data_IF_281740915800
#
_entry.id   IF_281740915800
#
_cell.length_a   1.000
_cell.length_b   1.000
_cell.length_c   1.000
_cell.angle_alpha   90.00
_cell.angle_beta   90.00
_cell.angle_gamma   90.00
#
_symmetry.space_group_name_H-M   'P 1'
#
loop_
_entity.id
_entity.type
_entity.pdbx_description
1 polymer ?
#
# COMPACT_ATOMS: atom_id res chain seq x y z
N UNK A 1 -45.98 -60.31 8.21
CA UNK A 1 -45.31 -59.30 8.76
C UNK A 1 -43.80 -59.03 8.23
N UNK A 2 -43.56 -57.58 7.71
CA UNK A 2 -42.27 -57.83 7.04
C UNK A 2 -40.83 -57.52 7.89
N UNK A 3 -40.31 -58.90 7.79
CA UNK A 3 -38.87 -58.51 8.35
C UNK A 3 -38.13 -57.66 7.79
N UNK A 4 -37.40 -56.76 9.05
CA UNK A 4 -36.63 -55.50 8.09
C UNK A 4 -35.05 -56.11 8.15
N UNK A 5 -35.02 -55.66 7.42
CA UNK A 5 -33.64 -56.39 6.90
C UNK A 5 -32.25 -55.98 7.25
N UNK A 6 -32.17 -56.00 8.69
CA UNK A 6 -31.18 -55.54 9.42
C UNK A 6 -29.62 -54.93 8.77
N UNK A 7 -29.03 -55.40 7.47
CA UNK A 7 -28.01 -55.20 6.58
C UNK A 7 -28.34 -54.06 5.98
N UNK A 8 -29.64 -53.70 5.30
CA UNK A 8 -30.04 -52.29 4.84
C UNK A 8 -29.99 -50.73 6.01
N UNK A 9 -30.28 -51.16 6.98
CA UNK A 9 -29.88 -50.74 8.07
C UNK A 9 -28.36 -50.18 8.33
N UNK A 10 -27.87 -50.88 8.46
CA UNK A 10 -26.10 -50.76 8.31
C UNK A 10 -25.83 -49.96 7.41
N UNK A 11 -25.89 -50.75 6.27
CA UNK A 11 -25.96 -49.90 4.81
C UNK A 11 -26.11 -48.28 4.95
N UNK A 12 -27.10 -47.43 5.08
CA UNK A 12 -27.74 -46.76 5.25
C UNK A 12 -27.13 -45.60 6.62
N UNK A 13 -27.04 -46.03 7.55
CA UNK A 13 -25.98 -45.53 8.53
C UNK A 13 -24.88 -45.11 8.13
N UNK A 14 -24.02 -46.50 7.53
CA UNK A 14 -23.00 -45.75 6.77
C UNK A 14 -22.70 -44.69 5.91
N UNK A 15 -23.70 -44.87 5.03
CA UNK A 15 -23.75 -44.00 3.83
C UNK A 15 -23.75 -42.24 4.83
N UNK A 16 -25.17 -42.56 5.55
CA UNK A 16 -25.14 -40.98 6.33
C UNK A 16 -23.82 -40.60 6.92
N UNK A 17 -23.33 -41.71 7.85
CA UNK A 17 -21.76 -41.29 7.85
C UNK A 17 -20.66 -40.82 7.30
N UNK A 18 -20.60 -41.44 6.06
CA UNK A 18 -20.03 -40.96 4.91
C UNK A 18 -19.86 -39.62 4.14
N UNK A 19 -21.30 -39.27 4.25
CA UNK A 19 -21.81 -38.24 3.45
C UNK A 19 -21.26 -36.95 4.57
N UNK A 20 -21.75 -37.01 6.49
CA UNK A 20 -21.48 -36.12 7.00
C UNK A 20 -19.89 -36.22 7.24
N UNK A 21 -18.60 -36.85 7.16
CA UNK A 21 -17.34 -37.00 6.78
C UNK A 21 -17.26 -36.56 6.16
N UNK A 22 -17.62 -36.52 4.25
CA UNK A 22 -17.04 -35.47 3.06
C UNK A 22 -17.35 -34.32 3.71
N UNK A 23 -18.35 -33.53 4.14
CA UNK A 23 -19.16 -32.33 4.37
C UNK A 23 -18.57 -32.17 5.37
N UNK A 24 -17.82 -32.50 6.34
CA UNK A 24 -17.09 -31.64 7.60
C UNK A 24 -15.62 -31.84 6.78
N UNK A 25 -15.01 -32.73 5.86
CA UNK A 25 -13.51 -32.33 5.29
C UNK A 25 -13.61 -31.59 4.30
N UNK A 26 -14.79 -31.55 3.54
CA UNK A 26 -14.90 -30.58 2.14
C UNK A 26 -14.97 -29.00 2.83
N UNK A 27 -15.47 -29.15 4.16
CA UNK A 27 -15.63 -27.43 4.99
C UNK A 27 -14.05 -27.12 5.33
N UNK A 28 -13.35 -28.34 5.79
CA UNK A 28 -12.03 -27.76 6.45
C UNK A 28 -11.16 -27.24 4.97
N UNK A 29 -11.10 -27.84 4.04
CA UNK A 29 -10.33 -27.33 3.26
C UNK A 29 -10.44 -26.47 2.17
N UNK A 30 -11.79 -25.64 2.06
CA UNK A 30 -12.42 -24.53 1.44
C UNK A 30 -11.96 -23.32 3.48
N UNK A 31 -11.73 -23.79 4.19
CA UNK A 31 -11.61 -23.26 5.45
C UNK A 31 -9.79 -22.47 5.27
N UNK A 32 -9.19 -23.76 4.95
CA UNK A 32 -7.61 -23.65 4.75
C UNK A 32 -7.57 -22.60 3.68
N UNK A 33 -8.05 -23.17 2.67
CA UNK A 33 -8.36 -22.24 1.55
C UNK A 33 -7.89 -20.80 1.34
N UNK A 34 -9.23 -20.74 1.90
CA UNK A 34 -9.51 -19.06 2.59
C UNK A 34 -8.43 -18.46 3.13
N UNK A 35 -7.88 -19.08 4.44
CA UNK A 35 -6.84 -18.80 4.94
C UNK A 35 -5.61 -18.55 4.50
N UNK A 36 -5.20 -19.51 3.68
CA UNK A 36 -4.38 -19.24 2.69
C UNK A 36 -3.90 -18.50 2.04
N UNK A 37 -5.65 -17.82 1.30
CA UNK A 37 -5.41 -16.74 0.40
C UNK A 37 -5.52 -15.64 0.81
N UNK A 38 -6.13 -15.24 1.86
CA UNK A 38 -5.87 -14.44 3.21
C UNK A 38 -4.59 -14.01 3.49
N UNK A 39 -4.02 -14.90 3.77
CA UNK A 39 -2.64 -15.10 4.48
C UNK A 39 -1.68 -14.17 2.74
N UNK A 40 -1.98 -15.02 1.72
CA UNK A 40 -1.00 -14.18 0.31
C UNK A 40 -1.19 -12.92 0.50
N UNK A 41 -2.74 -12.60 0.08
CA UNK A 41 -2.99 -11.26 0.01
C UNK A 41 -2.32 -10.47 0.86
N UNK A 42 -2.25 -10.49 1.85
CA UNK A 42 -1.51 -9.52 3.44
C UNK A 42 -0.03 -9.21 2.92
N UNK A 43 0.57 -10.58 1.93
CA UNK A 43 2.07 -10.53 2.44
C UNK A 43 1.94 -9.33 1.00
N UNK A 44 1.45 -10.05 0.12
CA UNK A 44 1.25 -8.83 -1.00
C UNK A 44 1.45 -7.71 -0.71
N UNK A 45 0.00 -6.87 0.11
CA UNK A 45 -0.21 -5.91 0.55
C UNK A 45 1.27 -4.86 1.11
N UNK A 46 1.36 -5.94 2.55
CA UNK A 46 2.71 -5.82 3.29
C UNK A 46 4.74 -5.07 2.27
N UNK A 47 4.16 -5.98 1.28
CA UNK A 47 5.31 -5.71 0.50
C UNK A 47 5.12 -4.79 -0.25
N UNK A 48 4.01 -4.58 -1.39
CA UNK A 48 4.16 -2.79 -1.77
C UNK A 48 3.96 -1.74 -1.11
N UNK A 49 3.45 -2.18 0.60
CA UNK A 49 3.66 -1.11 1.43
C UNK A 49 5.14 -0.56 1.24
N UNK A 50 5.92 -1.58 1.80
CA UNK A 50 7.43 -1.54 2.06
C UNK A 50 7.89 -0.79 0.47
N UNK A 51 7.80 -1.36 -0.36
CA UNK A 51 8.51 -0.61 -1.70
C UNK A 51 8.05 0.75 -2.05
N UNK A 52 6.61 0.91 -1.24
CA UNK A 52 6.34 2.64 -1.25
C UNK A 52 6.94 3.17 0.06
N UNK A 53 7.10 2.84 0.77
CA UNK A 53 8.01 3.51 1.57
C UNK A 53 9.37 3.78 1.59
N UNK A 54 10.20 2.93 0.94
CA UNK A 54 11.14 2.72 0.42
C UNK A 54 11.96 3.80 -0.42
N UNK A 55 10.99 3.58 -1.81
CA UNK A 55 10.95 5.03 -2.48
C UNK A 55 10.75 6.48 -2.00
N UNK A 56 9.38 6.03 -1.55
CA UNK A 56 9.61 7.65 -0.38
C UNK A 56 10.58 7.96 -0.03
N UNK A 57 11.30 7.19 1.29
CA UNK A 57 12.51 7.55 1.72
C UNK A 57 13.93 7.79 0.13
N UNK A 58 14.05 7.26 -0.35
CA UNK A 58 15.41 7.53 -1.51
C UNK A 58 14.42 8.64 -1.81
N UNK A 59 13.58 9.49 -2.40
CA UNK A 59 13.22 10.60 -2.72
C UNK A 59 13.77 11.58 -2.12
N UNK A 60 13.96 11.44 -0.25
CA UNK A 60 14.78 12.28 -0.28
C UNK A 60 16.18 12.48 -0.07
N UNK A 61 17.10 11.76 -0.29
CA UNK A 61 18.48 11.51 -1.34
C UNK A 61 18.66 12.34 -2.76
N UNK A 62 17.25 11.99 -3.50
CA UNK A 62 17.24 12.56 -4.67
C UNK A 62 17.29 14.03 -4.73
N UNK A 63 16.14 14.43 -3.51
CA UNK A 63 15.91 15.99 -3.24
C UNK A 63 16.89 16.45 -2.89
N UNK A 64 17.79 16.10 -1.48
CA UNK A 64 18.90 16.62 -1.03
C UNK A 64 20.17 16.60 -2.29
N UNK A 65 20.43 15.91 -2.84
CA UNK A 65 21.54 15.53 -4.00
C UNK A 65 21.43 16.49 -5.28
N UNK A 66 19.82 16.22 -5.44
CA UNK A 66 19.40 17.30 -6.77
C UNK A 66 19.92 18.59 -6.26
N UNK A 67 19.47 19.46 -5.07
CA UNK A 67 19.45 20.35 -4.62
C UNK A 67 20.94 21.17 -4.27
N UNK A 68 21.91 19.95 -3.86
CA UNK A 68 23.02 20.38 -3.55
C UNK A 68 23.73 20.59 -4.85
N UNK A 69 24.08 19.84 -6.03
CA UNK A 69 24.33 19.81 -6.82
C UNK A 69 23.88 21.18 -7.95
N UNK A 70 22.65 21.48 -7.87
CA UNK A 70 22.43 22.63 -8.63
C UNK A 70 23.02 24.38 -7.80
N UNK A 71 23.39 23.67 -6.34
CA UNK A 71 24.15 24.80 -5.75
C UNK A 71 25.38 25.05 -5.75
N UNK A 72 26.17 24.08 -6.01
CA UNK A 72 27.24 23.47 -6.33
C UNK A 72 27.81 24.08 -8.11
N UNK A 73 26.79 23.63 -9.26
CA UNK A 73 26.92 23.86 -10.50
C UNK A 73 26.75 25.61 -11.20
N UNK A 74 25.73 25.96 -10.36
CA UNK A 74 25.19 27.47 -10.20
C UNK A 74 25.47 28.16 -9.35
N UNK A 75 26.85 29.41 -9.75
CA UNK A 75 27.16 29.71 -9.13
C UNK A 75 25.84 31.34 -8.95
N UNK A 76 25.55 32.03 -7.54
CA UNK A 76 24.53 32.75 -7.03
C UNK A 76 23.43 32.52 -7.18
N UNK A 77 23.01 30.83 -7.51
CA UNK A 77 21.61 30.57 -7.66
C UNK A 77 21.30 30.70 -5.78
N UNK A 78 19.70 30.91 -6.16
CA UNK A 78 19.01 31.40 -4.90
C UNK A 78 18.97 30.21 -4.19
N UNK A 79 18.82 29.55 -3.33
CA UNK A 79 18.60 28.34 -2.65
C UNK A 79 17.38 27.34 -2.62
N UNK A 80 16.09 28.81 -2.60
CA UNK A 80 15.18 27.92 -3.24
C UNK A 80 14.78 27.46 -4.40
N UNK A 81 15.28 28.05 -5.67
CA UNK A 81 15.30 27.68 -6.67
C UNK A 81 15.82 26.25 -6.79
N UNK A 82 17.10 25.84 -5.88
CA UNK A 82 17.78 24.86 -5.87
C UNK A 82 16.78 23.79 -5.65
N UNK A 83 15.90 24.25 -4.16
CA UNK A 83 15.73 23.30 -3.25
C UNK A 83 14.10 23.03 -4.13
N UNK A 84 13.63 23.68 -5.05
CA UNK A 84 12.22 23.46 -5.67
C UNK A 84 12.58 22.28 -7.18
N UNK A 85 13.45 22.48 -7.43
CA UNK A 85 14.54 21.38 -8.57
C UNK A 85 14.78 20.35 -7.75
N UNK A 86 14.92 19.98 -6.53
CA UNK A 86 15.18 18.72 -5.63
C UNK A 86 13.99 18.29 -5.23
N UNK A 87 12.97 18.97 -5.05
CA UNK A 87 11.83 18.51 -5.02
C UNK A 87 10.83 17.84 -6.27
N UNK A 88 10.76 18.62 -7.40
CA UNK A 88 10.32 18.34 -8.08
C UNK A 88 10.73 16.92 -8.80
N UNK A 89 12.28 17.05 -8.91
CA UNK A 89 12.93 15.72 -9.36
C UNK A 89 13.09 14.47 -8.52
N UNK A 90 12.35 14.30 -7.17
CA UNK A 90 12.55 13.83 -5.77
C UNK A 90 10.77 13.32 -6.51
N UNK A 91 10.18 13.84 -6.18
CA UNK A 91 8.89 13.20 -6.90
C UNK A 91 8.42 12.37 -7.90
N UNK A 92 9.27 13.19 -8.82
CA UNK A 92 9.29 12.80 -10.38
C UNK A 92 10.22 11.20 -9.92
N UNK A 93 11.04 11.47 -9.35
CA UNK A 93 11.76 10.51 -9.04
C UNK A 93 10.86 9.19 -8.49
N UNK A 94 9.92 9.47 -7.41
CA UNK A 94 9.27 8.69 -6.60
C UNK A 94 8.44 8.03 -7.84
N UNK A 95 7.42 9.06 -8.08
CA UNK A 95 6.15 8.30 -8.82
C UNK A 95 6.92 7.42 -10.58
N UNK A 96 7.86 7.54 -10.42
CA UNK A 96 8.81 6.61 -11.72
C UNK A 96 9.17 4.94 -11.01
N UNK A 97 9.55 5.27 -10.06
CA UNK A 97 9.76 4.18 -9.12
C UNK A 97 8.51 3.26 -8.42
N UNK A 98 8.03 3.89 -8.08
CA UNK A 98 6.56 3.60 -7.14
C UNK A 98 5.32 2.87 -9.01
N UNK A 99 5.70 3.67 -10.40
CA UNK A 99 4.75 2.87 -11.10
C UNK A 99 5.62 1.50 -11.11
N UNK A 100 6.90 1.25 -11.59
CA UNK A 100 7.64 0.41 -12.25
C UNK A 100 7.83 -0.54 -11.16
N UNK A 101 8.13 -0.49 -9.96
CA UNK A 101 8.68 -0.77 -9.40
C UNK A 101 7.40 -1.85 -7.57
N UNK A 102 6.57 -0.50 -7.75
CA UNK A 102 5.90 -1.19 -6.00
C UNK A 102 4.18 -1.27 -7.04
N UNK A 103 3.95 -0.78 -8.18
CA UNK A 103 2.72 -1.23 -8.86
C UNK A 103 2.92 -1.81 -10.23
N UNK A 104 4.16 -2.18 -10.65
CA UNK A 104 4.30 -3.10 -11.67
C UNK A 104 3.80 -2.33 -12.77
N UNK A 105 3.19 -0.99 -12.95
CA UNK A 105 2.46 -0.86 -14.19
C UNK A 105 3.18 -0.14 -15.41
N UNK A 106 3.25 -0.24 -16.13
CA UNK A 106 4.48 -0.92 -17.48
C UNK A 106 3.88 0.10 -18.85
N UNK A 107 2.44 0.79 -18.42
CA UNK A 107 1.84 1.19 -19.18
C UNK A 107 2.10 2.73 -19.51
N UNK A 108 2.98 2.87 -20.26
CA UNK A 108 3.59 4.56 -20.38
C UNK A 108 2.82 5.54 -22.11
N UNK A 109 1.98 5.14 -22.15
CA UNK A 109 1.46 5.75 -23.10
C UNK A 109 0.66 7.13 -22.59
N UNK A 110 1.23 8.36 -23.47
CA UNK A 110 1.42 9.72 -22.72
C UNK A 110 0.25 10.03 -21.87
N UNK A 111 -1.33 10.06 -22.63
CA UNK A 111 -2.46 10.57 -21.91
C UNK A 111 -2.15 9.77 -20.77
N UNK A 112 -2.40 8.34 -20.24
CA UNK A 112 -1.87 7.43 -19.08
C UNK A 112 -0.99 7.77 -18.00
N UNK A 113 0.23 7.97 -18.50
CA UNK A 113 1.39 8.69 -17.83
C UNK A 113 1.12 10.08 -16.87
N UNK A 114 0.59 11.04 -18.12
CA UNK A 114 0.70 12.23 -17.78
C UNK A 114 -1.28 12.33 -16.65
N UNK A 115 -2.03 11.86 -17.07
CA UNK A 115 -2.92 11.60 -15.60
C UNK A 115 -2.53 10.84 -14.22
N UNK A 116 -1.77 9.80 -14.85
CA UNK A 116 -1.42 9.02 -13.50
C UNK A 116 -0.46 9.97 -12.45
N UNK A 117 1.13 10.78 -12.98
CA UNK A 117 2.07 11.13 -12.89
C UNK A 117 1.01 12.78 -11.84
N UNK A 118 -0.11 13.44 -12.51
CA UNK A 118 -0.84 14.39 -12.06
C UNK A 118 -1.70 14.11 -10.86
N UNK A 119 -2.26 12.94 -11.14
CA UNK A 119 -2.98 12.28 -9.78
C UNK A 119 -1.58 11.87 -8.61
N UNK A 120 -0.58 11.74 -8.74
CA UNK A 120 0.20 11.30 -7.88
C UNK A 120 0.73 12.25 -7.14
N UNK A 121 0.87 13.70 -7.80
CA UNK A 121 1.91 14.91 -7.14
C UNK A 121 0.49 15.52 -6.62
N UNK A 122 -1.04 15.67 -6.63
CA UNK A 122 -2.04 16.24 -6.08
C UNK A 122 -2.46 15.30 -4.70
N UNK A 123 -1.87 13.94 -4.91
CA UNK A 123 -2.18 13.04 -3.42
C UNK A 123 -0.83 13.28 -2.32
N UNK A 124 0.48 13.35 -3.41
CA UNK A 124 1.68 13.68 -2.09
C UNK A 124 1.38 15.21 -1.61
N UNK A 125 0.62 15.87 -2.17
CA UNK A 125 0.81 16.90 -1.78
C UNK A 125 -0.76 17.08 -0.64
N UNK A 126 -1.23 16.36 -0.90
CA UNK A 126 -2.58 16.39 -0.20
C UNK A 126 -1.68 15.38 1.72
N UNK A 127 -1.12 14.87 1.36
CA UNK A 127 -0.12 13.89 2.26
C UNK A 127 0.86 15.10 3.19
N UNK A 128 0.96 15.93 2.47
CA UNK A 128 1.91 16.69 2.96
C UNK A 128 1.04 17.70 4.14
N UNK A 129 -0.48 18.34 3.38
CA UNK A 129 -1.50 18.75 4.28
C UNK A 129 -1.63 18.17 5.12
N UNK A 130 -1.98 16.64 5.36
CA UNK A 130 -2.26 15.55 6.30
C UNK A 130 -1.07 15.82 7.50
N UNK A 131 -0.03 15.60 7.10
CA UNK A 131 1.03 15.75 8.17
C UNK A 131 0.90 17.05 8.94
N UNK A 132 1.14 18.27 7.92
CA UNK A 132 1.53 19.37 8.40
C UNK A 132 0.02 19.61 9.87
N UNK A 133 -1.18 18.83 9.78
CA UNK A 133 -2.61 19.09 10.20
C UNK A 133 -2.42 18.41 11.69
N UNK A 134 -1.90 17.43 11.43
CA UNK A 134 -1.58 16.27 12.41
C UNK A 134 -0.48 16.69 13.36
N UNK A 135 0.58 17.22 12.86
CA UNK A 135 1.94 17.67 13.42
C UNK A 135 1.23 18.98 14.45
N UNK A 136 0.72 19.86 14.03
CA UNK A 136 0.31 20.81 14.86
C UNK A 136 -1.16 20.55 15.86
N UNK A 137 -2.10 19.29 15.51
CA UNK A 137 -2.74 19.06 16.46
C UNK A 137 -2.39 18.28 17.59
N UNK A 138 -0.87 17.58 17.74
CA UNK A 138 -0.76 16.80 18.49
C UNK A 138 0.64 17.57 19.26
N UNK A 139 0.64 18.52 18.49
CA UNK A 139 2.43 19.59 19.57
C UNK A 139 0.87 20.34 20.37
N UNK A 140 0.47 21.18 19.78
CA UNK A 140 -0.53 22.26 20.07
C UNK A 140 -2.07 21.62 21.35
N UNK A 141 -2.68 20.92 20.58
CA UNK A 141 -3.85 20.28 21.48
C UNK A 141 -3.45 19.40 22.24
N UNK A 142 -2.58 18.47 22.06
CA UNK A 142 -2.59 17.01 22.79
C UNK A 142 -1.31 17.30 23.45
N UNK A 143 -0.21 18.49 23.60
CA UNK A 143 0.66 18.85 24.02
C UNK A 143 1.63 17.38 24.18
N UNK A 144 1.72 16.94 23.04
CA UNK A 144 3.17 15.83 22.44
C UNK A 144 4.05 16.34 22.29
N UNK A 145 5.31 15.65 22.89
CA UNK A 145 6.25 16.20 22.00
C UNK A 145 6.63 16.43 20.55
N UNK A 146 7.29 16.90 19.97
CA UNK A 146 7.30 17.28 18.67
C UNK A 146 8.38 16.25 17.73
N UNK A 147 9.27 15.98 18.12
CA UNK A 147 9.72 14.42 17.66
C UNK A 147 8.76 13.50 17.22
N UNK A 148 7.83 12.69 18.63
CA UNK A 148 7.19 12.00 18.87
C UNK A 148 5.69 12.23 17.69
N UNK A 149 5.05 13.56 17.85
CA UNK A 149 4.05 14.57 17.08
C UNK A 149 4.30 13.86 15.41
N UNK A 150 6.08 14.17 15.01
CA UNK A 150 6.49 14.25 13.73
C UNK A 150 5.89 12.95 12.98
N UNK A 151 6.70 12.10 14.24
CA UNK A 151 6.66 10.39 14.01
C UNK A 151 5.95 9.86 13.67
N UNK A 152 4.62 10.16 14.65
CA UNK A 152 2.97 9.82 14.15
C UNK A 152 2.52 10.09 13.26
N UNK A 153 2.35 11.83 13.04
CA UNK A 153 1.92 12.34 11.49
C UNK A 153 2.55 11.70 10.36
N UNK A 154 3.51 11.41 10.28
CA UNK A 154 4.85 10.95 8.83
C UNK A 154 4.32 9.35 8.86
N UNK A 155 3.82 8.65 9.83
CA UNK A 155 3.30 7.38 9.59
C UNK A 155 1.46 7.17 9.51
N UNK A 156 0.64 8.28 9.48
CA UNK A 156 -0.43 8.28 9.42
C UNK A 156 -0.73 8.78 8.06
N UNK A 157 0.36 10.27 7.76
CA UNK A 157 0.56 11.02 6.48
C UNK A 157 1.05 9.48 4.90
N UNK A 158 1.32 9.13 5.41
CA UNK A 158 2.93 8.05 4.17
C UNK A 158 1.75 7.26 4.14
N UNK A 159 0.97 6.14 5.08
CA UNK A 159 0.01 5.33 5.14
C UNK A 159 -1.23 5.65 4.44
N UNK A 160 -1.29 6.99 4.61
CA UNK A 160 -2.88 7.38 3.89
C UNK A 160 -2.06 7.51 2.37
N UNK A 161 -0.88 8.19 1.92
CA UNK A 161 -0.28 8.17 0.71
C UNK A 161 -0.59 7.54 -0.12
N UNK A 162 0.16 5.93 0.25
CA UNK A 162 0.32 5.01 -0.08
C UNK A 162 -0.89 4.49 -0.50
N UNK A 163 -2.45 4.58 0.52
CA UNK A 163 -3.75 3.58 -0.06
C UNK A 163 -4.17 4.36 -1.02
N UNK A 164 -4.41 5.80 -0.80
CA UNK A 164 -4.60 6.70 -2.02
C UNK A 164 -4.17 6.74 -3.43
N UNK A 165 -2.70 6.45 -3.41
CA UNK A 165 -1.80 6.10 -4.61
C UNK A 165 -2.75 4.60 -5.67
N UNK A 166 -2.77 3.61 -4.13
CA UNK A 166 -3.07 2.20 -4.59
C UNK A 166 -4.51 2.24 -5.16
N UNK A 167 -5.31 3.04 -4.73
CA UNK A 167 -6.14 2.68 -5.67
C UNK A 167 -6.60 3.83 -6.21
N UNK A 168 -6.46 5.23 -6.39
CA UNK A 168 -6.47 6.09 -7.03
C UNK A 168 -5.90 6.25 -8.19
N UNK A 169 -4.61 6.66 -8.35
CA UNK A 169 -3.37 6.72 -9.16
C UNK A 169 -3.01 5.47 -10.00
N UNK A 170 -2.99 4.38 -9.66
CA UNK A 170 -3.17 2.81 -10.27
C UNK A 170 -4.24 1.94 -10.23
N UNK A 171 -5.07 2.45 -9.87
CA UNK A 171 -6.37 1.75 -9.89
C UNK A 171 -6.41 0.05 -9.11
N UNK A 172 -5.22 0.15 -8.34
CA UNK A 172 -5.57 -1.19 -7.56
C UNK A 172 -6.51 -1.53 -6.41
N UNK A 173 -7.23 -2.28 -6.01
CA UNK A 173 -7.99 -2.75 -5.41
C UNK A 173 -7.27 -2.53 -4.31
N UNK A 174 -7.63 -2.21 -2.68
CA UNK A 174 -6.92 -1.77 -1.50
C UNK A 174 -6.36 -3.53 -0.87
N UNK A 175 -7.47 -4.40 -1.11
CA UNK A 175 -7.20 -5.59 -0.45
C UNK A 175 -6.61 -6.67 -1.56
N UNK A 176 -6.38 -6.65 -2.43
CA UNK A 176 -5.72 -7.81 -3.46
C UNK A 176 -4.04 -7.51 -3.63
#
# INVERSE_FOLDING_TARGET
>A
TRKVNFSRVLNYSQAVWDLYRYGRTSKRLNESDIAQQKKHRSILFLSKAGRFFTVGASGLLVNYAASFLMTALIPNIWYIYATLFGIILSITSNFLLNKIWTFEDRDFSPKHFIRQYSLFMVLCTLGAVIQLSLVYLFVEYSHIQYAVSLVMAVAVASLSNFLLNKKITFGEKIWE
#
